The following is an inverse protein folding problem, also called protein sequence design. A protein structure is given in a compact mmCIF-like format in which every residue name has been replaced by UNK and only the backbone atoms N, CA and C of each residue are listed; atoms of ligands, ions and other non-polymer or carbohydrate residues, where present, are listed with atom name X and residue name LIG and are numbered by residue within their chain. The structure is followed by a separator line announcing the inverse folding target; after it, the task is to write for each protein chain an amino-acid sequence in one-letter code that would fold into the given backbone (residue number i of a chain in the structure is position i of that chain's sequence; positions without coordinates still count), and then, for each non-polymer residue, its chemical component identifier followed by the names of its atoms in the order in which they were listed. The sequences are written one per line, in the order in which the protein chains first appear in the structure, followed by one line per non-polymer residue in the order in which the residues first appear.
data_IF_485067983707
#
_entry.id   IF_485067983707
#
_cell.length_a   1.000
_cell.length_b   1.000
_cell.length_c   1.000
_cell.angle_alpha   90.00
_cell.angle_beta   90.00
_cell.angle_gamma   90.00
#
_symmetry.space_group_name_H-M   'P 1'
#
loop_
_entity.id
_entity.type
_entity.pdbx_description
1 polymer ?
#
# COMPACT_ATOMS: atom_id res chain seq x y z
N UNK A 1 -4.35 -8.42 -18.39
CA UNK A 1 -4.91 -6.87 -18.19
C UNK A 1 -4.41 -5.87 -18.80
N UNK A 2 -5.60 -4.86 -19.39
CA UNK A 2 -5.01 -3.84 -19.92
C UNK A 2 -4.02 -2.84 -19.47
N UNK A 3 -3.01 -2.64 -20.16
CA UNK A 3 -1.72 -1.94 -19.46
C UNK A 3 -2.23 -0.46 -18.65
N UNK A 4 -3.76 -0.19 -19.32
CA UNK A 4 -4.20 0.83 -18.34
C UNK A 4 -4.50 0.25 -16.45
N UNK A 5 -5.00 -0.35 -17.07
CA UNK A 5 -5.89 -1.16 -15.79
C UNK A 5 -4.43 -1.82 -14.73
N UNK A 6 -3.44 -2.14 -15.24
CA UNK A 6 -1.87 -2.50 -14.80
C UNK A 6 -1.89 -1.00 -14.06
N UNK A 7 -1.36 -0.02 -14.92
CA UNK A 7 -0.99 1.17 -14.58
C UNK A 7 -1.60 1.95 -13.33
N UNK A 8 -3.06 1.85 -13.40
CA UNK A 8 -4.43 1.97 -12.09
C UNK A 8 -3.74 1.48 -10.88
N UNK A 9 -3.71 0.57 -11.14
CA UNK A 9 -2.78 -0.84 -9.86
C UNK A 9 -2.16 -0.23 -9.18
N UNK A 10 -1.08 0.07 -9.82
CA UNK A 10 0.09 0.74 -9.51
C UNK A 10 0.31 2.06 -8.69
N UNK A 11 -0.67 2.78 -9.16
CA UNK A 11 -1.45 3.86 -8.70
C UNK A 11 -1.56 4.00 -7.33
N UNK A 12 -2.30 2.76 -7.39
CA UNK A 12 -3.35 2.72 -5.99
C UNK A 12 -2.45 2.14 -4.93
N UNK A 13 -1.13 1.27 -5.76
CA UNK A 13 -0.26 0.59 -4.34
C UNK A 13 0.41 1.68 -3.54
N UNK A 14 0.10 3.23 -3.64
CA UNK A 14 0.54 3.97 -2.81
C UNK A 14 -0.40 3.86 -1.85
N UNK A 15 -1.55 3.57 -1.70
CA UNK A 15 -2.65 3.76 -0.84
C UNK A 15 -3.78 4.38 -1.40
N UNK A 16 -4.59 4.73 -0.52
CA UNK A 16 -5.82 5.33 -1.02
C UNK A 16 -6.05 6.93 -1.26
N UNK A 17 -6.33 6.72 -2.78
CA UNK A 17 -6.33 7.80 -3.05
C UNK A 17 -7.87 8.84 -3.97
N UNK A 18 -8.11 9.92 -3.76
CA UNK A 18 -9.03 10.53 -4.24
C UNK A 18 -9.09 10.42 -5.81
N UNK A 19 -10.32 10.62 -6.37
CA UNK A 19 -10.76 10.15 -7.89
C UNK A 19 -9.42 11.48 -8.42
N UNK A 20 -9.43 12.98 -8.24
CA UNK A 20 -7.84 13.58 -8.25
C UNK A 20 -6.83 13.50 -8.35
N UNK A 21 -6.79 12.84 -7.73
CA UNK A 21 -5.15 12.32 -7.73
C UNK A 21 -5.06 11.55 -7.84
N UNK A 22 -5.95 10.12 -8.69
CA UNK A 22 -5.74 9.20 -9.31
C UNK A 22 -5.42 9.87 -10.63
N UNK A 23 -6.44 10.35 -11.56
CA UNK A 23 -6.25 11.30 -12.71
C UNK A 23 -5.08 12.04 -12.86
N UNK A 24 -4.62 12.65 -11.71
CA UNK A 24 -3.54 13.60 -11.83
C UNK A 24 -2.00 12.83 -12.13
N UNK A 25 -1.91 11.26 -11.29
CA UNK A 25 -0.90 10.81 -11.49
C UNK A 25 -1.33 9.33 -12.96
N UNK A 26 -2.08 9.43 -13.51
CA UNK A 26 -2.56 8.37 -14.61
C UNK A 26 -2.67 9.38 -16.01
N UNK A 27 -1.91 8.64 -16.77
CA UNK A 27 -1.34 9.17 -17.76
C UNK A 27 -3.00 8.91 -19.33
N UNK A 28 -3.41 9.48 -18.78
CA UNK A 28 -4.80 9.48 -18.99
C UNK A 28 -6.30 10.32 -19.28
N UNK A 29 -7.36 10.58 -19.63
CA UNK A 29 -8.38 11.55 -19.30
C UNK A 29 -9.27 11.15 -18.08
N UNK A 30 -10.03 12.52 -17.10
CA UNK A 30 -10.69 11.87 -15.94
C UNK A 30 -11.90 10.86 -16.64
N UNK A 31 -12.34 10.81 -17.88
CA UNK A 31 -13.79 10.14 -18.22
C UNK A 31 -12.63 8.57 -18.06
N UNK A 32 -11.66 8.37 -18.90
CA UNK A 32 -10.51 6.93 -19.13
C UNK A 32 -10.39 6.02 -17.80
N UNK A 33 -10.26 7.30 -16.83
CA UNK A 33 -9.56 6.98 -16.05
C UNK A 33 -10.59 6.03 -14.68
N UNK A 34 -12.08 6.72 -15.05
CA UNK A 34 -13.23 6.43 -14.49
C UNK A 34 -13.90 4.68 -14.64
N UNK A 35 -13.50 5.00 -15.89
CA UNK A 35 -14.33 3.93 -16.87
C UNK A 35 -12.77 2.64 -16.11
N UNK A 36 -12.30 2.74 -16.13
CA UNK A 36 -11.63 1.45 -15.67
C UNK A 36 -11.31 1.13 -14.33
N UNK A 37 -11.16 2.37 -13.42
CA UNK A 37 -11.67 2.24 -11.96
C UNK A 37 -12.63 1.50 -11.69
N UNK A 38 -14.14 1.75 -12.38
CA UNK A 38 -15.23 1.04 -12.44
C UNK A 38 -14.91 -0.32 -13.09
N UNK A 39 -14.44 -0.76 -13.56
CA UNK A 39 -14.12 -2.19 -14.53
C UNK A 39 -13.19 -2.76 -13.11
N UNK A 40 -12.14 -2.42 -13.12
CA UNK A 40 -11.32 -2.80 -11.78
C UNK A 40 -12.04 -2.99 -10.25
N UNK A 41 -12.82 -2.22 -10.00
CA UNK A 41 -14.35 -2.31 -9.04
C UNK A 41 -14.55 -3.57 -9.34
N UNK A 42 -15.60 -3.74 -10.39
CA UNK A 42 -16.24 -4.99 -11.10
C UNK A 42 -15.45 -6.38 -11.01
N UNK A 43 -14.16 -6.30 -11.25
CA UNK A 43 -13.37 -7.34 -10.56
C UNK A 43 -13.20 -7.80 -9.26
N UNK A 44 -13.58 -6.82 -8.48
CA UNK A 44 -13.26 -6.91 -7.13
C UNK A 44 -11.74 -7.09 -7.04
N UNK A 45 -10.59 -5.84 -7.76
CA UNK A 45 -9.32 -5.48 -7.72
C UNK A 45 -9.06 -4.37 -6.81
N UNK A 46 -10.07 -3.33 -6.95
CA UNK A 46 -10.04 -1.93 -5.65
C UNK A 46 -11.72 -2.13 -5.56
N UNK A 47 -11.37 -1.05 -4.34
CA UNK A 47 -12.40 -0.92 -3.79
C UNK A 47 -12.54 0.44 -3.62
N UNK A 48 -13.98 1.17 -3.64
CA UNK A 48 -14.74 2.77 -3.41
C UNK A 48 -14.91 3.15 -2.57
N UNK A 49 -14.56 3.68 -1.85
CA UNK A 49 -15.37 4.26 -0.64
C UNK A 49 -15.62 5.81 -0.63
N UNK A 50 -17.12 6.34 -0.12
CA UNK A 50 -17.06 7.67 -0.50
C UNK A 50 -17.32 8.11 1.21
N UNK A 51 -16.15 8.89 1.38
CA UNK A 51 -16.08 10.11 2.67
C UNK A 51 -16.52 11.56 1.77
N UNK A 52 -18.04 11.24 2.76
CA UNK A 52 -18.74 13.10 1.69
C UNK A 52 -19.01 12.85 0.28
N UNK A 53 -19.25 13.98 -0.33
CA UNK A 53 -19.39 13.97 -1.97
C UNK A 53 -17.35 13.18 -2.04
N UNK A 54 -16.55 12.30 -2.17
CA UNK A 54 -15.74 12.19 -2.14
C UNK A 54 -15.09 10.60 -2.53
N UNK A 55 -14.87 10.29 -3.74
CA UNK A 55 -14.61 8.71 -4.27
C UNK A 55 -13.46 8.58 -3.26
N UNK A 56 -12.73 8.02 -2.74
CA UNK A 56 -11.73 7.22 -2.19
C UNK A 56 -11.17 5.66 -2.71
N UNK A 57 -10.35 5.88 -3.58
CA UNK A 57 -9.74 4.47 -4.69
C UNK A 57 -8.72 3.78 -3.55
N UNK A 58 -8.87 2.62 -3.39
CA UNK A 58 -7.83 2.10 -2.46
C UNK A 58 -7.77 0.29 -3.16
N UNK A 59 -7.04 -0.51 -3.16
CA UNK A 59 -6.60 -2.10 -3.38
C UNK A 59 -7.65 -3.08 -2.54
N UNK A 60 -8.21 -3.84 -2.89
CA UNK A 60 -9.33 -4.77 -2.14
C UNK A 60 -8.44 -5.60 -1.05
N UNK A 61 -8.71 -5.56 -0.14
CA UNK A 61 -7.53 -6.38 0.84
C UNK A 61 -6.31 -5.19 1.49
N UNK A 62 -6.19 -4.21 1.30
CA UNK A 62 -6.00 -3.01 1.75
C UNK A 62 -6.49 -2.06 2.56
N UNK A 63 -7.75 -3.25 3.73
CA UNK A 63 -7.91 -2.67 4.83
C UNK A 63 -6.74 -2.42 5.81
N UNK A 64 -5.72 -1.71 5.57
CA UNK A 64 -4.96 -0.80 6.76
C UNK A 64 -5.77 0.40 6.96
N UNK A 65 -5.84 0.00 8.29
CA UNK A 65 -6.95 0.89 9.15
C UNK A 65 -5.52 2.31 9.59
N UNK A 66 -5.66 3.24 9.44
CA UNK A 66 -4.60 4.19 10.10
C UNK A 66 -2.96 3.52 9.39
N UNK A 67 -2.96 3.59 8.38
CA UNK A 67 -1.69 4.21 7.78
C UNK A 67 -1.69 6.07 7.73
N UNK A 68 -1.12 6.60 8.38
CA UNK A 68 -1.22 7.97 8.25
C UNK A 68 -0.82 8.45 7.15
N UNK A 69 -1.39 9.71 6.45
CA UNK A 69 -1.00 10.09 4.98
C UNK A 69 0.57 10.32 4.87
N UNK A 70 1.17 9.29 3.63
CA UNK A 70 2.64 9.39 3.20
C UNK A 70 3.45 9.94 4.57
N UNK A 71 4.35 9.10 5.47
CA UNK A 71 5.06 9.44 5.55
C UNK A 71 6.27 8.90 4.45
N UNK A 72 6.92 10.14 4.09
CA UNK A 72 7.75 10.35 2.11
C UNK A 72 8.69 9.07 2.33
N UNK A 73 8.70 7.98 2.29
CA UNK A 73 9.21 6.82 2.19
C UNK A 73 10.78 7.05 1.39
N UNK A 74 10.90 8.02 0.84
CA UNK A 74 12.28 8.32 -0.13
C UNK A 74 13.04 9.33 1.02
N UNK A 75 12.37 9.98 1.97
CA UNK A 75 13.16 10.85 2.86
C UNK A 75 13.68 10.08 4.28
N UNK A 76 12.92 8.99 4.45
CA UNK A 76 13.24 7.62 5.53
C UNK A 76 14.57 7.26 4.98
N UNK A 77 14.80 7.23 4.03
CA UNK A 77 15.80 6.50 3.27
C UNK A 77 17.18 7.49 4.00
N UNK A 78 17.02 8.62 4.01
CA UNK A 78 17.81 9.52 4.59
C UNK A 78 18.57 9.28 5.92
N UNK A 79 17.51 8.75 7.01
CA UNK A 79 17.70 8.94 8.08
C UNK A 79 17.79 7.38 8.66
N UNK A 80 17.19 6.49 8.05
CA UNK A 80 16.77 4.65 8.30
C UNK A 80 17.46 4.14 7.69
N UNK A 81 18.46 3.50 7.24
CA UNK A 81 19.09 2.63 6.45
C UNK A 81 18.83 1.26 7.49
N UNK A 82 18.09 0.24 6.36
CA UNK A 82 18.22 -1.33 6.99
C UNK A 82 18.87 -2.22 6.12
N UNK A 83 19.73 -2.52 6.48
CA UNK A 83 20.71 -3.74 5.79
C UNK A 83 19.96 -4.72 5.07
N UNK A 84 20.69 -4.82 4.02
CA UNK A 84 19.49 -5.87 3.19
C UNK A 84 19.46 -7.49 3.91
N UNK A 85 20.67 -8.08 4.22
CA UNK A 85 21.11 -8.70 5.49
C UNK A 85 19.55 -8.90 6.16
N UNK A 86 19.18 -8.13 6.89
CA UNK A 86 18.33 -7.95 8.11
C UNK A 86 16.52 -8.76 7.26
N UNK A 87 16.70 -7.91 6.26
CA UNK A 87 15.24 -8.86 5.61
C UNK A 87 15.46 -10.67 5.35
N UNK A 88 16.70 -10.69 4.99
CA UNK A 88 16.82 -12.12 4.62
C UNK A 88 16.71 -12.98 6.45
N UNK A 89 17.45 -12.31 7.12
CA UNK A 89 17.40 -12.97 8.65
C UNK A 89 15.58 -12.98 8.92
N UNK A 90 14.91 -12.24 8.55
CA UNK A 90 13.44 -12.34 9.05
C UNK A 90 12.74 -13.21 8.20
N UNK A 91 13.39 -13.31 6.50
CA UNK A 91 12.23 -14.45 6.16
C UNK A 91 12.95 -15.78 6.59
N UNK A 92 14.23 -16.05 7.18
CA UNK A 92 14.87 -17.08 7.27
C UNK A 92 14.15 -17.61 8.31
N UNK A 93 14.03 -16.44 9.47
CA UNK A 93 13.59 -16.63 10.87
C UNK A 93 11.70 -16.86 10.80
N UNK A 94 11.36 -16.13 9.86
CA UNK A 94 9.75 -17.12 9.38
C UNK A 94 9.48 -18.07 8.84
N UNK A 95 10.48 -18.70 8.13
CA UNK A 95 10.56 -19.65 7.54
C UNK A 95 11.09 -21.52 8.20
N UNK A 96 11.39 -20.77 9.26
CA UNK A 96 12.36 -21.85 10.46
C UNK A 96 10.87 -22.27 11.24
N UNK A 97 10.86 -20.89 11.71
CA UNK A 97 9.73 -20.79 12.89
C UNK A 97 8.01 -20.69 12.63
N UNK A 98 7.71 -20.26 11.55
CA UNK A 98 6.60 -19.95 11.10
C UNK A 98 5.73 -18.76 11.57
N UNK A 99 6.58 -17.86 12.54
CA UNK A 99 6.07 -16.76 12.93
C UNK A 99 7.02 -15.71 12.53
N UNK A 100 6.00 -14.25 12.26
CA UNK A 100 6.64 -13.16 11.48
C UNK A 100 7.02 -12.76 12.64
N UNK A 101 8.09 -12.29 12.33
CA UNK A 101 9.12 -11.36 13.46
C UNK A 101 8.71 -9.76 12.74
N UNK A 102 8.21 -8.48 13.49
CA UNK A 102 8.09 -7.30 13.67
C UNK A 102 9.04 -6.45 14.17
N UNK A 103 9.87 -5.66 13.39
CA UNK A 103 10.67 -4.50 14.15
C UNK A 103 10.13 -3.19 14.45
N UNK A 104 10.28 -2.65 15.57
CA UNK A 104 9.51 -1.41 15.22
C UNK A 104 10.21 -0.56 16.14
N UNK A 105 10.85 0.41 15.76
CA UNK A 105 11.62 2.05 16.22
C UNK A 105 10.60 3.15 16.68
N UNK A 106 10.56 3.50 17.67
CA UNK A 106 9.79 4.03 18.22
C UNK A 106 10.83 5.21 19.15
N UNK A 107 9.77 6.23 19.79
CA UNK A 107 10.67 7.19 21.00
C UNK A 107 10.95 6.53 22.30
N UNK A 108 10.83 5.37 22.28
CA UNK A 108 10.95 4.82 23.37
C UNK A 108 12.49 3.46 23.31
N UNK A 109 12.63 3.58 21.78
CA UNK A 109 13.38 2.53 21.33
C UNK A 109 13.15 1.75 20.44
N UNK A 110 13.94 0.55 20.14
CA UNK A 110 13.63 -0.29 19.39
C UNK A 110 13.20 -1.91 20.08
N UNK A 111 11.95 -2.31 19.17
CA UNK A 111 11.35 -3.09 19.73
C UNK A 111 11.07 -4.37 18.88
N UNK A 112 10.92 -5.67 18.99
CA UNK A 112 10.34 -7.28 18.79
C UNK A 112 9.35 -7.78 19.21
N UNK A 113 8.50 -7.91 18.37
CA UNK A 113 7.42 -8.21 18.34
C UNK A 113 7.27 -10.37 18.07
N UNK A 114 6.88 -11.60 17.91
CA UNK A 114 6.54 -12.29 17.13
C UNK A 114 5.31 -12.63 17.06
N UNK A 115 3.95 -12.84 16.05
CA UNK A 115 2.95 -12.73 15.98
C UNK A 115 2.77 -13.93 15.10
N UNK A 116 2.10 -15.01 15.57
CA UNK A 116 1.76 -16.41 14.50
C UNK A 116 1.10 -15.91 13.02
N UNK A 117 1.81 -16.61 12.36
CA UNK A 117 1.36 -16.37 10.92
C UNK A 117 -0.20 -17.30 11.03
N UNK A 118 -1.12 -17.12 10.59
CA UNK A 118 -2.23 -17.65 10.13
C UNK A 118 -2.13 -19.02 9.28
#
# INVERSE_FOLDING_TARGET
MLWREEHLLEILRVGKLNTTEVVARADMSKATALKYLEGLKGKRLISCEMVGPTKLWSLVGETKEDVPAQFDQEKLRDFVSVDRGVFRLLEEFEGITGKELRISINKAGLNLNMEQVP
#
